data_IF_629021475616
#
_entry.id   IF_629021475616
#
_cell.length_a   1.000
_cell.length_b   1.000
_cell.length_c   1.000
_cell.angle_alpha   90.00
_cell.angle_beta   90.00
_cell.angle_gamma   90.00
#
_symmetry.space_group_name_H-M   'P 1'
#
loop_
_entity.id
_entity.type
_entity.pdbx_description
1 polymer ?
#
# COMPACT_ATOMS: atom_id res chain seq x y z
N UNK A 1 13.56 -10.60 -6.27
CA UNK A 1 13.78 -10.99 -4.79
C UNK A 1 12.86 -11.14 -4.31
N UNK A 2 12.94 -12.58 -3.65
CA UNK A 2 12.09 -13.82 -2.70
C UNK A 2 12.38 -13.11 -1.25
N UNK A 3 11.68 -12.77 0.13
CA UNK A 3 11.45 -12.42 1.12
C UNK A 3 10.11 -12.86 2.11
N UNK A 4 10.23 -13.92 3.13
CA UNK A 4 9.26 -14.45 3.78
C UNK A 4 9.49 -14.32 4.98
N UNK A 5 8.21 -14.82 5.43
CA UNK A 5 8.50 -15.02 7.12
C UNK A 5 7.30 -15.61 7.79
N UNK A 6 7.51 -16.44 8.44
CA UNK A 6 6.54 -17.24 9.27
C UNK A 6 6.49 -16.83 10.66
N UNK A 7 5.12 -16.85 11.56
CA UNK A 7 4.77 -16.85 12.55
C UNK A 7 5.73 -15.51 13.57
N UNK A 8 5.91 -14.30 13.05
CA UNK A 8 6.41 -13.32 13.83
C UNK A 8 6.66 -13.00 14.59
N UNK A 9 7.06 -12.66 15.67
CA UNK A 9 6.67 -12.02 17.05
C UNK A 9 6.62 -10.55 16.67
N UNK A 10 5.06 -9.64 16.70
CA UNK A 10 5.64 -8.38 16.83
C UNK A 10 5.22 -7.86 17.60
N UNK A 11 4.74 -7.82 18.94
CA UNK A 11 4.47 -7.38 19.93
C UNK A 11 5.42 -6.75 20.58
N UNK A 12 6.70 -6.75 20.44
CA UNK A 12 7.67 -6.13 20.95
C UNK A 12 7.79 -4.52 20.49
N UNK A 13 7.60 -4.83 19.03
CA UNK A 13 7.29 -3.63 18.29
C UNK A 13 6.17 -2.41 18.06
N UNK A 14 5.12 -3.11 18.35
CA UNK A 14 3.64 -2.97 18.50
C UNK A 14 3.84 -2.32 20.29
N UNK A 15 4.08 -2.27 21.24
CA UNK A 15 4.29 -1.74 22.72
C UNK A 15 4.68 -0.87 22.66
N UNK A 16 6.34 -0.19 22.03
CA UNK A 16 6.63 0.67 21.37
C UNK A 16 6.12 1.88 20.88
N UNK A 17 5.51 1.28 20.03
CA UNK A 17 4.76 2.47 19.19
C UNK A 17 3.28 2.64 20.37
N UNK A 18 3.01 2.70 21.67
CA UNK A 18 2.77 3.34 22.95
C UNK A 18 1.29 4.48 22.50
N UNK A 19 -0.29 3.70 22.48
CA UNK A 19 -1.14 4.17 23.27
C UNK A 19 -2.09 3.27 23.16
N UNK A 20 -2.23 3.49 24.60
CA UNK A 20 -3.59 2.38 25.12
C UNK A 20 -4.89 3.96 24.91
N UNK A 21 -5.86 3.56 23.75
CA UNK A 21 -7.20 3.87 23.63
C UNK A 21 -8.25 3.20 23.51
N UNK A 22 -9.03 2.10 24.41
CA UNK A 22 -10.12 1.29 24.37
C UNK A 22 -10.92 2.46 23.81
N UNK A 23 -11.43 2.13 22.80
CA UNK A 23 -12.88 2.94 22.21
C UNK A 23 -12.76 3.76 20.99
N UNK A 24 -11.96 4.30 19.96
CA UNK A 24 -12.18 4.73 18.97
C UNK A 24 -12.70 3.95 17.87
N UNK A 25 -13.62 3.97 17.19
CA UNK A 25 -14.66 3.04 15.83
C UNK A 25 -13.24 3.97 14.18
N UNK A 26 -11.88 4.53 14.88
CA UNK A 26 -11.73 4.90 13.28
C UNK A 26 -10.38 3.75 13.62
N UNK A 27 -9.80 3.46 12.34
CA UNK A 27 -7.90 2.95 12.66
C UNK A 27 -7.63 4.12 12.22
N UNK A 28 -6.98 4.47 13.82
CA UNK A 28 -6.21 5.05 13.62
C UNK A 28 -4.64 4.90 12.62
N UNK A 29 -4.06 5.85 11.51
CA UNK A 29 -3.28 5.59 10.49
C UNK A 29 -1.90 5.58 11.21
N UNK A 30 -1.42 4.61 11.88
CA UNK A 30 -0.35 4.04 12.66
C UNK A 30 1.09 4.29 11.85
N UNK A 31 2.32 4.98 11.59
CA UNK A 31 3.05 4.68 10.52
C UNK A 31 3.51 2.87 10.49
N UNK A 32 3.73 2.15 9.46
CA UNK A 32 4.44 0.91 10.16
C UNK A 32 5.58 0.70 10.68
N UNK A 33 5.78 -0.32 11.60
CA UNK A 33 7.05 0.07 12.92
C UNK A 33 7.81 -1.32 12.29
N UNK A 34 7.06 -2.23 11.70
CA UNK A 34 7.69 -3.44 11.62
C UNK A 34 8.43 -3.65 10.45
N UNK A 35 9.83 -4.13 10.79
CA UNK A 35 11.22 -4.18 9.85
C UNK A 35 10.85 -5.58 8.78
N UNK A 36 10.07 -5.99 8.66
CA UNK A 36 9.70 -7.30 7.71
C UNK A 36 8.62 -6.14 6.09
N UNK A 37 7.73 -5.88 7.43
CA UNK A 37 6.96 -4.64 6.35
C UNK A 37 7.08 -3.35 6.29
N UNK A 38 8.84 -3.37 6.19
CA UNK A 38 9.12 -1.79 6.07
C UNK A 38 9.74 -2.04 4.94
N UNK A 39 10.75 -2.84 4.99
CA UNK A 39 12.11 -2.92 4.22
C UNK A 39 11.39 -3.30 2.57
N UNK A 40 12.01 -3.05 1.45
CA UNK A 40 11.44 -2.93 0.16
C UNK A 40 9.94 -2.20 0.18
N UNK A 41 9.21 -1.44 0.87
CA UNK A 41 7.78 -0.83 0.63
C UNK A 41 7.96 0.40 -0.45
N UNK A 42 9.16 1.11 -0.73
CA UNK A 42 9.68 2.03 -1.64
C UNK A 42 8.92 1.49 -2.88
N UNK A 43 9.00 0.00 -3.47
CA UNK A 43 8.25 -0.58 -4.74
C UNK A 43 6.67 -0.05 -4.42
N UNK A 44 5.97 -0.12 -3.94
CA UNK A 44 4.67 0.10 -2.46
C UNK A 44 4.37 1.36 -2.84
N UNK A 45 5.14 2.50 -2.70
CA UNK A 45 4.92 4.07 -2.74
C UNK A 45 3.80 4.54 -3.89
N UNK A 46 3.06 4.93 -3.37
CA UNK A 46 2.37 5.98 -4.36
C UNK A 46 2.67 7.42 -3.66
N UNK A 47 2.22 8.31 -4.18
CA UNK A 47 1.60 9.58 -4.04
C UNK A 47 0.89 9.98 -2.98
N UNK A 48 -0.17 9.00 -2.32
CA UNK A 48 -0.89 8.71 -1.05
C UNK A 48 -0.95 7.75 -0.80
N UNK A 49 -0.80 6.95 0.69
CA UNK A 49 -0.78 6.11 0.70
C UNK A 49 -2.25 5.13 0.64
N UNK A 50 -2.03 4.62 -0.10
CA UNK A 50 -3.59 3.51 -0.78
C UNK A 50 -3.92 2.44 -0.08
N UNK A 51 -2.59 1.62 0.85
CA UNK A 51 -2.48 0.61 1.61
C UNK A 51 -2.07 0.58 3.04
N UNK A 52 -2.29 -0.14 3.87
CA UNK A 52 -2.05 0.63 5.59
C UNK A 52 -1.86 -1.27 5.95
N UNK A 53 -1.02 -1.63 6.17
CA UNK A 53 -0.38 -3.19 6.18
C UNK A 53 -0.49 -3.29 7.89
N UNK A 54 -0.53 -2.37 8.94
CA UNK A 54 -0.98 -2.41 10.06
C UNK A 54 -2.75 -3.15 10.23
N UNK A 55 -3.38 -3.18 9.18
CA UNK A 55 -4.56 -4.16 9.36
C UNK A 55 -4.29 -5.19 9.41
N UNK A 56 -2.93 -6.20 9.28
CA UNK A 56 -2.37 -6.75 9.40
C UNK A 56 -1.58 -7.35 10.57
N UNK A 57 -2.47 -7.85 11.86
CA UNK A 57 -2.60 -7.99 13.63
C UNK A 57 -1.20 -8.96 13.80
N UNK A 58 -1.86 -10.11 13.53
CA UNK A 58 -1.36 -11.11 13.82
C UNK A 58 -0.51 -12.19 12.84
N UNK A 59 -0.04 -11.96 11.79
CA UNK A 59 0.18 -12.23 10.89
C UNK A 59 1.17 -14.00 10.83
N UNK A 60 0.10 -15.10 10.60
CA UNK A 60 0.80 -16.22 10.63
C UNK A 60 1.82 -16.67 9.88
N UNK A 61 1.85 -15.73 8.70
CA UNK A 61 3.19 -15.95 7.42
C UNK A 61 2.99 -14.70 7.01
N UNK A 62 3.84 -14.27 6.21
CA UNK A 62 3.48 -13.26 4.79
C UNK A 62 4.77 -13.79 4.07
N UNK A 63 4.58 -13.21 2.45
CA UNK A 63 5.64 -13.33 1.93
C UNK A 63 5.77 -12.19 0.76
N UNK A 64 6.93 -11.32 0.58
CA UNK A 64 7.00 -10.71 -0.88
C UNK A 64 7.92 -10.79 -1.84
N UNK A 65 7.70 -10.67 -2.88
CA UNK A 65 8.06 -10.75 -4.19
C UNK A 65 8.43 -9.77 -4.96
N UNK A 66 9.40 -9.69 -5.28
CA UNK A 66 9.67 -8.26 -6.00
C UNK A 66 10.75 -8.11 -7.39
N UNK A 67 10.58 -7.18 -8.26
CA UNK A 67 11.41 -7.80 -9.38
C UNK A 67 11.61 -6.38 -10.55
N UNK A 68 12.28 -6.21 -11.37
CA UNK A 68 12.20 -5.36 -12.68
C UNK A 68 12.39 -6.28 -13.95
N UNK A 69 12.02 -6.34 -14.96
CA UNK A 69 11.85 -7.00 -16.04
C UNK A 69 11.92 -5.59 -16.75
N UNK A 70 12.67 -5.61 -17.43
CA UNK A 70 12.65 -4.65 -18.53
C UNK A 70 12.99 -3.47 -17.79
N UNK A 71 11.37 -2.42 -18.98
CA UNK A 71 11.30 -1.34 -18.02
C UNK A 71 10.24 -1.12 -17.20
N UNK A 72 9.74 -2.36 -16.45
CA UNK A 72 8.66 -2.86 -15.61
C UNK A 72 9.15 -3.61 -14.41
N UNK A 73 8.78 -2.78 -13.02
CA UNK A 73 9.06 -3.20 -12.04
C UNK A 73 7.42 -3.77 -11.46
N UNK A 74 7.93 -4.97 -11.19
CA UNK A 74 6.53 -5.43 -9.91
C UNK A 74 6.83 -5.96 -8.67
N UNK A 75 5.89 -5.76 -8.36
CA UNK A 75 6.08 -6.45 -6.58
C UNK A 75 4.83 -6.88 -6.22
N UNK A 76 4.53 -7.80 -5.29
CA UNK A 76 3.77 -8.57 -4.70
C UNK A 76 3.96 -8.66 -3.02
N UNK A 77 2.89 -8.42 -2.34
CA UNK A 77 2.84 -8.62 -0.97
C UNK A 77 1.86 -9.77 -0.77
N UNK A 78 1.96 -10.65 0.05
CA UNK A 78 0.97 -11.39 0.96
C UNK A 78 1.14 -12.04 1.77
N UNK A 79 0.05 -11.51 2.72
CA UNK A 79 -0.05 -12.28 4.12
C UNK A 79 -0.80 -13.38 4.53
N UNK A 80 -1.17 -13.63 5.37
CA UNK A 80 -2.18 -14.06 6.22
C UNK A 80 -2.35 -14.22 7.79
N UNK A 81 -3.46 -14.03 8.23
CA UNK A 81 -3.49 -13.02 9.19
C UNK A 81 -4.27 -13.91 10.16
N UNK A 82 -4.25 -14.72 11.44
CA UNK A 82 -4.75 -15.48 12.12
C UNK A 82 -6.07 -14.73 12.59
N UNK A 83 -7.43 -15.79 12.39
CA UNK A 83 -8.63 -15.29 12.67
C UNK A 83 -8.84 -15.22 14.28
N UNK A 84 -9.64 -14.36 14.91
CA UNK A 84 -9.28 -14.41 16.01
C UNK A 84 -11.10 -15.22 16.59
N UNK A 85 -10.29 -15.43 17.53
CA UNK A 85 -11.48 -16.74 18.26
C UNK A 85 -12.27 -18.13 17.15
N UNK A 86 -13.26 -17.76 16.46
CA UNK A 86 -14.16 -19.08 15.45
C UNK A 86 -13.66 -18.31 14.03
N UNK A 87 -13.03 -17.68 13.94
CA UNK A 87 -13.46 -16.54 12.56
C UNK A 87 -12.15 -17.28 11.84
N UNK A 88 -12.25 -17.24 10.10
CA UNK A 88 -11.69 -17.74 9.09
C UNK A 88 -10.37 -16.94 9.22
N UNK A 89 -8.77 -17.69 8.78
CA UNK A 89 -7.67 -16.81 8.42
C UNK A 89 -8.42 -15.58 7.33
N UNK A 90 -7.80 -14.73 8.21
CA UNK A 90 -7.06 -13.59 6.84
C UNK A 90 -6.38 -13.22 5.79
N UNK A 91 -7.01 -12.72 4.92
CA UNK A 91 -5.60 -12.68 3.79
C UNK A 91 -5.96 -11.47 3.28
N UNK A 92 -4.54 -11.51 2.97
CA UNK A 92 -4.30 -9.48 2.84
C UNK A 92 -3.22 -9.68 1.16
N UNK A 93 -3.84 -9.38 0.33
CA UNK A 93 -2.59 -9.23 -1.02
C UNK A 93 -2.73 -8.08 -1.24
N UNK A 94 -1.39 -7.49 -2.18
CA UNK A 94 -0.81 -6.34 -2.62
C UNK A 94 0.21 -6.43 -3.70
N UNK A 95 -0.53 -6.04 -4.96
CA UNK A 95 0.18 -6.04 -6.60
C UNK A 95 0.33 -4.54 -6.55
N UNK A 96 1.49 -4.60 -6.82
CA UNK A 96 2.13 -2.96 -7.79
C UNK A 96 2.97 -3.56 -9.05
N UNK A 97 2.26 -2.76 -10.00
CA UNK A 97 3.09 -2.77 -11.67
C UNK A 97 3.71 -1.14 -11.24
N UNK A 98 4.87 -1.42 -12.02
CA UNK A 98 5.11 0.36 -12.19
C UNK A 98 6.43 -0.03 -13.94
N UNK A 99 5.60 0.76 -14.27
CA UNK A 99 6.75 0.87 -15.90
C UNK A 99 6.77 2.33 -16.10
N UNK A 100 8.35 2.62 -16.95
CA UNK A 100 9.30 3.31 -17.24
C UNK A 100 8.38 3.73 -18.25
N UNK A 101 7.81 5.22 -18.96
CA UNK A 101 7.03 5.56 -19.82
C UNK A 101 8.09 6.68 -20.68
N UNK A 102 8.94 6.38 -21.72
CA UNK A 102 9.58 7.23 -22.50
C UNK A 102 11.00 7.21 -21.42
N UNK A 103 11.76 8.16 -21.50
CA UNK A 103 12.83 8.53 -20.46
C UNK A 103 13.04 8.76 -19.19
N UNK A 104 11.72 9.69 -18.78
CA UNK A 104 11.85 10.50 -17.35
C UNK A 104 10.37 10.15 -17.20
N UNK A 105 9.47 9.09 -17.66
CA UNK A 105 8.20 9.40 -16.80
C UNK A 105 8.05 8.13 -16.64
N UNK A 106 6.66 7.86 -15.73
CA UNK A 106 6.36 6.65 -15.03
C UNK A 106 4.97 6.42 -15.22
N UNK A 107 4.39 4.91 -15.40
CA UNK A 107 3.04 5.20 -14.97
C UNK A 107 3.04 3.72 -13.62
N UNK A 108 2.04 3.36 -13.00
CA UNK A 108 2.07 2.58 -12.47
C UNK A 108 0.23 2.20 -11.87
N UNK A 109 0.21 0.81 -11.38
CA UNK A 109 -0.71 0.51 -11.13
C UNK A 109 -0.92 -0.01 -9.70
N UNK A 110 -1.89 -0.37 -8.92
CA UNK A 110 -1.69 -0.84 -7.96
C UNK A 110 -3.00 -1.80 -7.70
N UNK A 111 -3.15 -3.11 -6.99
CA UNK A 111 -4.33 -3.61 -6.07
C UNK A 111 -3.68 -4.20 -4.90
N UNK A 112 -5.01 -3.91 -3.94
CA UNK A 112 -5.21 -4.72 -2.75
C UNK A 112 -6.30 -5.29 -2.57
N UNK A 113 -6.38 -6.55 -2.01
CA UNK A 113 -7.74 -6.96 -1.32
C UNK A 113 -7.11 -7.37 -0.26
N UNK A 114 -8.18 -7.48 0.83
CA UNK A 114 -7.96 -8.19 2.58
C UNK A 114 -9.47 -8.84 2.38
N UNK A 115 -9.77 -9.98 2.36
CA UNK A 115 -10.23 -10.58 2.50
C UNK A 115 -10.43 -11.05 4.06
N UNK A 116 -11.43 -10.94 4.83
CA UNK A 116 -12.03 -10.89 6.51
C UNK A 116 -12.83 -12.14 6.25
N UNK A 117 -13.70 -12.34 7.63
CA UNK A 117 -14.06 -13.39 7.53
C UNK A 117 -15.63 -13.60 6.68
N UNK A 118 -16.07 -14.78 5.95
CA UNK A 118 -16.54 -14.98 5.39
C UNK A 118 -17.01 -14.30 3.98
N UNK A 119 -18.20 -13.21 3.96
CA UNK A 119 -18.28 -12.61 2.32
C UNK A 119 -17.50 -11.12 3.17
N UNK A 120 -16.61 -10.83 3.96
CA UNK A 120 -15.93 -9.26 4.43
C UNK A 120 -15.09 -9.13 3.66
N UNK A 121 -14.90 -8.04 2.98
CA UNK A 121 -13.50 -8.00 1.97
C UNK A 121 -13.45 -5.95 1.93
N UNK A 122 -12.23 -5.60 1.99
CA UNK A 122 -11.55 -4.70 1.42
C UNK A 122 -11.22 -4.49 0.26
N UNK A 123 -11.44 -3.98 -0.71
CA UNK A 123 -10.52 -3.58 -1.61
C UNK A 123 -10.16 -2.50 -2.69
N UNK A 124 -9.22 -2.37 -2.97
CA UNK A 124 -8.37 -1.01 -3.83
C UNK A 124 -7.84 -1.44 -4.77
N UNK A 125 -8.49 -0.45 -5.72
CA UNK A 125 -7.51 -0.47 -7.19
C UNK A 125 -6.99 1.41 -7.22
N UNK A 126 -5.92 1.47 -7.94
CA UNK A 126 -5.14 2.54 -8.00
C UNK A 126 -4.82 2.59 -9.36
N UNK A 127 -4.13 3.74 -9.78
CA UNK A 127 -3.43 4.33 -10.66
C UNK A 127 -2.47 5.44 -10.24
N UNK A 128 -1.30 5.58 -11.29
CA UNK A 128 -0.65 6.79 -10.46
C UNK A 128 0.46 7.05 -11.74
N UNK A 129 0.98 8.20 -12.14
CA UNK A 129 1.69 8.78 -13.27
C UNK A 129 2.55 10.11 -13.04
N UNK A 130 3.74 9.68 -13.75
CA UNK A 130 4.22 11.67 -13.41
C UNK A 130 5.03 11.37 -15.19
N UNK A 131 4.78 12.26 -15.55
CA UNK A 131 4.97 12.28 -16.78
C UNK A 131 6.28 14.00 -16.68
N UNK A 132 6.81 13.47 -17.38
CA UNK A 132 8.33 14.83 -17.90
C UNK A 132 8.02 15.16 -18.98
N UNK A 133 7.49 16.86 -19.38
CA UNK A 133 7.14 17.28 -20.43
C UNK A 133 8.11 18.17 -20.57
N UNK A 134 9.07 18.62 -21.69
CA UNK A 134 9.77 19.47 -22.84
C UNK A 134 10.85 18.95 -21.63
N UNK A 135 11.17 18.44 -20.35
CA UNK A 135 12.15 18.89 -19.73
C UNK A 135 12.06 19.59 -18.45
N UNK A 136 10.90 20.26 -18.70
CA UNK A 136 10.78 21.70 -17.94
C UNK A 136 9.57 21.49 -16.68
N UNK A 137 8.38 20.16 -17.35
CA UNK A 137 7.17 20.37 -16.60
C UNK A 137 7.03 19.12 -16.39
N UNK A 138 6.48 18.70 -14.71
CA UNK A 138 6.12 17.32 -14.63
C UNK A 138 4.69 17.40 -14.14
N UNK A 139 3.93 16.59 -14.58
CA UNK A 139 2.86 16.53 -14.36
C UNK A 139 2.54 15.07 -13.37
N UNK A 140 2.32 15.07 -12.15
CA UNK A 140 1.82 13.78 -11.39
C UNK A 140 0.34 13.61 -11.52
N UNK A 141 -0.13 12.55 -11.80
CA UNK A 141 -1.45 12.55 -11.92
C UNK A 141 -1.87 10.66 -10.51
N UNK A 142 -2.63 11.22 -10.07
CA UNK A 142 -3.40 9.58 -9.50
C UNK A 142 -4.39 9.54 -9.27
N UNK A 143 -5.01 8.24 -9.27
CA UNK A 143 -6.50 7.88 -9.52
C UNK A 143 -7.15 6.79 -8.41
N UNK A 144 -7.62 6.46 -7.55
CA UNK A 144 -8.51 4.72 -7.44
C UNK A 144 -9.83 5.10 -6.66
N UNK A 145 -9.89 3.52 -6.20
CA UNK A 145 -11.79 3.59 -6.54
C UNK A 145 -11.15 2.41 -5.55
N UNK A 146 -12.42 2.18 -4.38
CA UNK A 146 -12.33 1.29 -2.98
C UNK A 146 -13.62 0.47 -3.23
N UNK A 147 -13.90 -0.26 -2.61
CA UNK A 147 -15.06 -1.17 -2.12
C UNK A 147 -14.63 -1.94 -0.77
N UNK A 148 -15.94 -1.66 0.28
CA UNK A 148 -15.44 -2.30 1.17
C UNK A 148 -17.21 -3.29 1.69
N UNK A 149 -17.10 -4.42 1.61
CA UNK A 149 -18.54 -5.07 2.80
C UNK A 149 -17.86 -5.60 3.64
N UNK A 150 -19.18 -5.84 3.95
CA UNK A 150 -19.70 -6.85 5.83
C UNK A 150 -20.22 -7.34 5.30
N UNK A 151 -20.59 -8.65 6.41
CA UNK A 151 -21.85 -9.53 6.09
C UNK A 151 -23.31 -9.02 6.49
N UNK A 152 -23.19 -8.13 7.07
CA UNK A 152 -24.38 -7.07 7.38
C UNK A 152 -25.00 -5.97 6.67
N UNK A 153 -23.45 -5.59 5.90
CA UNK A 153 -23.84 -4.23 4.93
C UNK A 153 -23.48 -4.36 3.61
N UNK A 154 -24.07 -4.10 2.57
CA UNK A 154 -23.55 -4.32 0.92
C UNK A 154 -22.76 -3.39 0.54
N UNK A 155 -21.52 -3.42 0.05
CA UNK A 155 -20.38 -3.12 -0.89
C UNK A 155 -20.62 -1.21 -0.78
N UNK A 156 -19.71 -0.85 -0.30
CA UNK A 156 -19.90 0.45 0.02
C UNK A 156 -18.41 1.13 -0.83
N UNK A 157 -19.02 2.26 -1.56
CA UNK A 157 -17.59 2.74 -2.61
C UNK A 157 -16.71 3.76 -2.03
N UNK A 158 -15.64 4.52 -2.55
CA UNK A 158 -14.88 5.33 -2.28
C UNK A 158 -14.08 5.45 -3.37
N UNK A 159 -13.61 6.78 -3.77
CA UNK A 159 -13.26 7.02 -4.80
C UNK A 159 -12.05 8.35 -4.60
N UNK A 160 -10.50 8.39 -5.27
CA UNK A 160 -9.91 9.62 -5.38
C UNK A 160 -9.03 9.70 -6.74
N UNK A 161 -9.19 11.45 -6.63
CA UNK A 161 -8.34 11.60 -7.72
C UNK A 161 -7.38 12.64 -7.46
N UNK A 162 -6.52 12.57 -8.14
CA UNK A 162 -5.27 13.92 -7.30
C UNK A 162 -5.11 14.50 -8.65
N UNK A 163 -4.20 15.45 -9.02
CA UNK A 163 -2.96 16.16 -10.08
C UNK A 163 -2.46 17.05 -9.80
N UNK A 164 -1.47 17.07 -10.05
CA UNK A 164 -0.40 17.98 -9.93
C UNK A 164 0.61 18.59 -10.83
N UNK A 165 0.25 19.86 -11.77
CA UNK A 165 1.62 20.22 -12.15
C UNK A 165 2.71 21.00 -11.44
N UNK A 166 3.89 20.84 -11.80
CA UNK A 166 5.23 21.11 -11.64
C UNK A 166 6.42 22.11 -12.58
N UNK A 167 6.70 23.03 -12.58
CA UNK A 167 7.76 23.52 -13.69
C UNK A 167 8.78 23.78 -12.67
N UNK A 168 10.35 22.84 -13.13
CA UNK A 168 11.28 23.20 -12.72
C UNK A 168 11.50 25.07 -12.89
N UNK A 169 11.82 25.45 -11.68
CA UNK A 169 12.63 26.41 -11.67
C UNK A 169 14.25 26.34 -11.04
N UNK A 170 14.58 27.52 -12.17
CA UNK A 170 16.20 27.52 -11.68
C UNK A 170 16.66 27.87 -10.30
N UNK A 171 17.00 27.33 -9.88
CA UNK A 171 17.52 27.94 -8.68
C UNK A 171 19.08 28.27 -8.84
N UNK A 172 18.75 29.83 -8.87
CA UNK A 172 19.83 30.47 -8.39
C UNK A 172 20.53 30.55 -6.87
N UNK A 173 21.19 29.52 -6.04
CA UNK A 173 21.96 29.92 -4.74
C UNK A 173 23.11 30.59 -5.51
N UNK A 174 22.68 31.99 -4.49
CA UNK A 174 23.89 33.08 -4.60
C UNK A 174 24.34 32.57 -2.95
N UNK A 175 25.39 32.10 -2.61
CA UNK A 175 26.77 31.97 -1.75
C UNK A 175 27.44 33.45 -1.84
#
# INVERSE_FOLDING_TARGET
TLDGTFNPDFSQVEADAGQITVNERFELLLPEKRPFFLEGTDIFEMPKQLVYTRSIADPVGAAKLSGKVGGVSVAYLGALDEGQGSGSDHAVNLVRLKGDVGRSSTLGAVYTDRTLDGDDFNRVMGADGRFVLGGRYALDLMAAASADATAEEGPRWGSLFRARLARAGRNLSLS
#
